data_IF_202649332569
#
_entry.id   IF_202649332569
#
_cell.length_a   1.000
_cell.length_b   1.000
_cell.length_c   1.000
_cell.angle_alpha   90.00
_cell.angle_beta   90.00
_cell.angle_gamma   90.00
#
_symmetry.space_group_name_H-M   'P 1'
#
loop_
_entity.id
_entity.type
_entity.pdbx_description
1 polymer ?
#
# COMPACT_ATOMS: atom_id res chain seq x y z
N UNK A 1 29.73 8.96 -40.24
CA UNK A 1 29.04 9.42 -38.63
C UNK A 1 28.52 7.82 -38.32
N UNK A 2 28.49 7.76 -36.40
CA UNK A 2 28.35 6.32 -35.76
C UNK A 2 26.85 6.22 -36.03
N UNK A 3 26.69 4.76 -35.56
CA UNK A 3 25.60 3.95 -35.77
C UNK A 3 26.03 3.12 -34.25
N UNK A 4 25.54 3.65 -33.46
CA UNK A 4 25.65 3.20 -32.12
C UNK A 4 24.23 2.39 -31.76
N UNK A 5 24.97 1.37 -31.86
CA UNK A 5 23.87 0.04 -31.77
C UNK A 5 23.56 0.41 -29.95
N UNK A 6 22.54 0.45 -29.72
CA UNK A 6 21.64 1.20 -28.15
C UNK A 6 21.37 -0.55 -27.96
N UNK A 7 22.44 -1.15 -27.19
CA UNK A 7 21.70 -2.36 -26.23
C UNK A 7 20.78 -2.16 -25.19
N UNK A 8 19.52 -1.70 -25.59
CA UNK A 8 18.72 -2.54 -24.91
C UNK A 8 18.16 -3.31 -23.66
N UNK A 9 19.10 -3.67 -22.48
CA UNK A 9 18.68 -4.48 -21.45
C UNK A 9 17.42 -4.27 -20.99
N UNK A 10 16.49 -4.52 -21.49
CA UNK A 10 15.21 -5.28 -20.34
C UNK A 10 15.45 -5.97 -19.54
N UNK A 11 15.55 -5.52 -17.94
CA UNK A 11 15.72 -6.40 -17.49
C UNK A 11 14.24 -7.05 -16.77
N UNK A 12 13.73 -7.71 -17.24
CA UNK A 12 12.40 -7.99 -16.91
C UNK A 12 12.69 -8.82 -15.27
N UNK A 13 12.80 -8.31 -14.21
CA UNK A 13 13.09 -8.76 -12.96
C UNK A 13 11.63 -9.59 -12.85
N UNK A 14 11.73 -10.81 -13.09
CA UNK A 14 11.17 -11.86 -12.58
C UNK A 14 9.57 -11.63 -11.38
N UNK A 15 8.76 -10.94 -11.91
CA UNK A 15 7.34 -11.06 -11.41
C UNK A 15 7.08 -12.07 -10.55
N UNK A 16 7.76 -12.85 -9.21
CA UNK A 16 7.07 -14.15 -8.61
C UNK A 16 5.66 -13.31 -8.25
N UNK A 17 4.64 -14.23 -8.69
CA UNK A 17 3.12 -14.23 -8.52
C UNK A 17 3.16 -13.35 -7.77
N UNK A 18 2.52 -11.84 -7.57
CA UNK A 18 1.91 -11.03 -6.70
C UNK A 18 0.63 -11.04 -6.32
N UNK A 19 -0.24 -12.45 -4.86
CA UNK A 19 -0.86 -12.40 -4.73
C UNK A 19 -1.30 -10.77 -4.46
N UNK A 20 -2.63 -10.72 -4.45
CA UNK A 20 -3.43 -9.39 -3.66
C UNK A 20 -3.46 -9.61 -2.51
N UNK A 21 -2.25 -9.14 -1.84
CA UNK A 21 -1.95 -8.50 0.06
C UNK A 21 -3.32 -8.09 0.35
N UNK A 22 -3.88 -6.98 0.23
CA UNK A 22 -5.09 -6.59 0.65
C UNK A 22 -6.30 -5.85 -0.17
N UNK A 23 -7.17 -5.39 0.07
CA UNK A 23 -7.70 -4.34 -0.49
C UNK A 23 -7.95 -3.64 0.42
N UNK A 24 -8.75 -2.09 -0.17
CA UNK A 24 -8.76 -0.63 0.75
C UNK A 24 -9.73 0.01 -0.08
N UNK A 25 -10.51 1.16 0.41
CA UNK A 25 -10.51 2.59 0.36
C UNK A 25 -10.54 3.34 0.77
N UNK A 26 -9.51 4.22 0.20
CA UNK A 26 -9.01 5.47 0.32
C UNK A 26 -9.95 6.85 0.44
N UNK A 27 -9.62 7.96 1.71
CA UNK A 27 -10.43 8.87 1.61
C UNK A 27 -9.31 9.87 2.51
N UNK A 28 -10.35 11.42 1.99
CA UNK A 28 -9.25 12.51 2.08
C UNK A 28 -9.69 13.07 3.33
N UNK A 29 -11.13 12.85 4.15
CA UNK A 29 -11.35 13.12 4.98
C UNK A 29 -10.96 12.02 6.42
N UNK A 30 -10.62 12.69 7.57
CA UNK A 30 -9.92 11.60 8.68
C UNK A 30 -10.83 10.64 9.54
N UNK A 31 -12.24 10.75 9.14
CA UNK A 31 -13.48 9.54 8.99
C UNK A 31 -14.07 8.86 8.05
N UNK A 32 -13.21 8.86 7.39
CA UNK A 32 -13.56 7.79 5.96
C UNK A 32 -15.01 8.73 5.58
N UNK A 33 -14.61 9.65 5.40
CA UNK A 33 -15.63 10.91 4.28
C UNK A 33 -14.50 10.75 3.28
N UNK A 34 -15.51 11.57 2.27
CA UNK A 34 -14.73 11.83 1.18
C UNK A 34 -13.87 11.01 0.28
N UNK A 35 -14.18 9.76 -0.34
CA UNK A 35 -13.94 8.85 -1.23
C UNK A 35 -12.64 8.98 -2.10
N UNK A 36 -11.47 9.01 -1.55
CA UNK A 36 -10.53 9.38 -3.22
C UNK A 36 -10.28 8.22 -4.18
N UNK A 37 -10.61 6.71 -3.37
CA UNK A 37 -10.12 5.60 -4.40
C UNK A 37 -10.62 4.58 -3.53
N UNK A 38 -11.84 3.65 -4.41
CA UNK A 38 -12.29 2.43 -3.64
C UNK A 38 -12.12 1.45 -4.35
N UNK A 39 -11.26 0.09 -3.92
CA UNK A 39 -11.04 -1.27 -3.96
C UNK A 39 -9.79 -1.07 -4.72
N UNK A 40 -8.41 -0.05 -4.24
CA UNK A 40 -7.40 -0.12 -4.27
C UNK A 40 -6.69 -1.45 -3.94
N UNK A 41 -6.46 -1.87 -4.64
CA UNK A 41 -5.44 -3.27 -4.47
C UNK A 41 -3.88 -3.07 -4.15
N UNK A 42 -3.63 -4.00 -3.02
CA UNK A 42 -1.98 -3.27 -2.47
C UNK A 42 -1.74 -4.82 -3.17
N UNK A 43 -0.99 -4.93 -3.45
CA UNK A 43 0.04 -6.31 -3.61
C UNK A 43 1.23 -6.71 -2.46
N UNK A 44 1.23 -8.22 -2.79
CA UNK A 44 2.22 -8.35 -1.49
C UNK A 44 3.59 -8.25 -2.30
N UNK A 45 4.38 -7.99 -0.87
CA UNK A 45 6.14 -7.68 -1.54
C UNK A 45 6.42 -6.33 -2.41
N UNK A 46 5.42 -5.99 -2.16
CA UNK A 46 5.41 -4.49 -3.05
C UNK A 46 5.58 -3.32 -2.12
N UNK A 47 5.67 -2.22 -2.73
CA UNK A 47 5.38 -0.57 -2.26
C UNK A 47 4.69 0.07 -3.37
N UNK A 48 3.31 0.93 -3.28
CA UNK A 48 3.03 1.74 -4.29
C UNK A 48 2.97 2.42 -3.31
N UNK A 49 3.43 4.12 -4.88
CA UNK A 49 3.06 5.22 -4.07
C UNK A 49 2.00 5.89 -5.18
N UNK A 50 1.38 7.09 -4.79
CA UNK A 50 0.13 7.35 -5.50
C UNK A 50 0.36 9.34 -5.28
N UNK A 51 -0.29 9.41 -6.50
CA UNK A 51 -0.27 11.56 -6.70
C UNK A 51 -1.09 11.70 -5.84
N UNK A 52 -2.36 10.98 -5.19
CA UNK A 52 -2.80 11.72 -4.07
C UNK A 52 -3.12 11.11 -2.70
N UNK A 53 -2.44 12.01 -1.67
CA UNK A 53 -2.51 10.88 -0.81
C UNK A 53 -4.25 11.10 -0.08
N UNK A 54 -4.16 10.24 1.45
CA UNK A 54 -5.34 10.10 1.67
C UNK A 54 -5.11 9.85 3.34
N UNK A 55 -6.09 10.77 4.23
CA UNK A 55 -5.93 10.84 5.60
C UNK A 55 -6.86 9.47 5.78
N UNK A 56 -7.55 9.26 5.65
CA UNK A 56 -7.90 7.65 6.50
C UNK A 56 -8.50 6.71 5.32
N UNK A 57 -8.82 5.42 5.69
CA UNK A 57 -8.77 4.22 4.94
C UNK A 57 -9.99 3.11 5.29
N UNK A 58 -10.26 2.54 4.70
CA UNK A 58 -10.97 0.69 5.47
C UNK A 58 -10.50 -0.23 4.75
N UNK A 59 -10.43 -1.35 5.49
CA UNK A 59 -9.90 -2.51 4.30
C UNK A 59 -10.92 -2.96 4.44
N UNK A 60 -11.49 -3.21 2.85
CA UNK A 60 -12.53 -3.77 2.70
C UNK A 60 -12.08 -5.60 2.47
N UNK A 61 -10.86 -5.80 1.85
CA UNK A 61 -10.40 -7.15 2.03
C UNK A 61 -9.33 -7.79 2.74
N UNK A 62 -9.11 -8.80 3.57
CA UNK A 62 -8.31 -9.18 4.22
C UNK A 62 -7.32 -10.03 3.02
N UNK A 63 -6.16 -10.03 3.13
CA UNK A 63 -4.51 -10.88 2.88
C UNK A 63 -4.92 -12.14 3.50
N UNK A 64 -3.62 -12.26 2.52
CA UNK A 64 -3.07 -14.16 3.40
C UNK A 64 -2.79 -14.11 4.95
N UNK A 65 -2.57 -14.99 5.54
CA UNK A 65 -2.30 -14.85 6.94
C UNK A 65 -0.87 -14.57 6.93
N UNK A 66 -0.44 -13.92 8.09
CA UNK A 66 0.42 -13.02 8.45
C UNK A 66 1.15 -11.84 7.56
N UNK A 67 -0.04 -10.94 6.61
CA UNK A 67 -0.05 -9.62 5.90
C UNK A 67 0.08 -8.49 6.88
N UNK A 68 1.19 -8.06 6.71
CA UNK A 68 1.29 -6.68 7.47
C UNK A 68 1.44 -5.51 6.39
N UNK A 69 0.38 -4.44 6.48
CA UNK A 69 0.78 -3.17 6.32
C UNK A 69 1.27 -2.20 6.81
N UNK A 70 2.03 -1.67 5.97
CA UNK A 70 2.83 -0.13 6.07
C UNK A 70 2.51 1.00 5.28
N UNK A 71 1.75 1.98 5.96
CA UNK A 71 1.17 2.99 5.36
C UNK A 71 2.44 4.43 5.37
N UNK A 72 2.62 5.25 4.44
CA UNK A 72 4.08 5.74 4.46
C UNK A 72 3.03 7.85 4.28
N UNK A 73 3.90 8.49 4.99
CA UNK A 73 3.38 10.20 4.62
C UNK A 73 4.89 10.27 3.53
N UNK A 74 5.26 10.96 3.48
CA UNK A 74 6.17 11.96 2.17
C UNK A 74 7.48 10.95 2.12
N UNK A 75 8.30 10.50 2.29
CA UNK A 75 9.32 9.08 1.98
C UNK A 75 8.83 7.80 1.38
N UNK A 76 7.72 8.15 0.71
CA UNK A 76 7.44 7.03 -0.27
C UNK A 76 7.94 6.06 0.02
N UNK A 77 7.70 5.06 0.78
CA UNK A 77 8.31 3.94 1.18
C UNK A 77 9.97 3.72 1.50
N UNK A 78 11.15 4.78 1.77
CA UNK A 78 11.69 4.47 1.57
C UNK A 78 12.76 3.72 2.35
N UNK A 79 12.02 3.89 3.76
CA UNK A 79 12.12 3.13 4.83
C UNK A 79 11.19 2.65 5.66
N UNK A 80 10.99 1.18 5.69
CA UNK A 80 10.10 0.51 6.50
C UNK A 80 9.48 1.00 8.20
N UNK A 81 10.99 1.18 8.98
CA UNK A 81 10.15 1.80 9.94
C UNK A 81 10.16 3.58 10.14
N UNK A 82 10.45 3.98 9.03
CA UNK A 82 9.64 5.28 8.22
C UNK A 82 8.04 5.13 8.44
N UNK A 83 7.50 4.07 8.67
CA UNK A 83 5.46 5.04 7.91
C UNK A 83 5.58 5.24 9.50
N UNK A 84 4.02 5.64 8.99
CA UNK A 84 3.51 6.72 9.83
C UNK A 84 2.29 5.80 10.61
N UNK A 85 1.80 4.39 10.16
CA UNK A 85 0.73 3.61 10.45
C UNK A 85 1.09 2.00 9.83
N UNK A 86 1.21 1.24 10.82
CA UNK A 86 1.25 -0.38 10.58
C UNK A 86 0.47 -1.43 11.02
N UNK A 87 0.27 -2.46 10.61
CA UNK A 87 -0.57 -3.46 11.36
C UNK A 87 -1.01 -4.17 10.15
N UNK A 88 -1.66 -5.68 11.10
CA UNK A 88 -1.57 -6.80 10.32
C UNK A 88 -3.12 -6.89 9.58
N UNK A 89 -3.18 -6.87 8.49
CA UNK A 89 -4.60 -6.89 7.59
C UNK A 89 -5.26 -8.44 7.16
N UNK A 90 -4.60 -9.31 8.11
CA UNK A 90 -5.18 -10.70 7.90
C UNK A 90 -6.25 -10.72 8.45
N UNK A 91 -6.99 -12.37 8.59
CA UNK A 91 -8.07 -13.03 9.07
C UNK A 91 -7.63 -13.67 10.76
N UNK A 92 -6.20 -13.12 11.11
CA UNK A 92 -5.82 -14.61 12.20
C UNK A 92 -5.64 -13.41 13.20
N UNK A 93 -4.72 -12.23 13.02
CA UNK A 93 -4.31 -11.18 14.00
C UNK A 93 -5.32 -10.26 14.47
N UNK A 94 -5.80 -9.75 12.92
CA UNK A 94 -7.20 -8.73 13.02
C UNK A 94 -6.69 -7.55 13.61
N UNK A 95 -5.33 -6.97 13.53
CA UNK A 95 -5.12 -5.78 13.91
C UNK A 95 -5.73 -4.32 13.77
N UNK A 96 -6.09 -4.84 11.72
CA UNK A 96 -6.95 -4.22 10.94
C UNK A 96 -8.09 -4.60 11.16
N UNK A 97 -9.64 -4.15 10.91
CA UNK A 97 -11.15 -5.15 10.66
C UNK A 97 -11.43 -4.43 10.01
N UNK A 98 -11.90 -5.41 8.88
CA UNK A 98 -12.78 -4.77 7.94
C UNK A 98 -13.95 -3.93 8.23
N UNK A 99 -13.95 -3.04 6.99
CA UNK A 99 -15.23 -2.56 7.49
C UNK A 99 -14.57 -0.88 8.31
N UNK A 100 -13.64 -1.19 8.94
CA UNK A 100 -13.49 -0.07 10.32
C UNK A 100 -12.36 0.89 9.43
N UNK A 101 -12.67 2.06 9.76
CA UNK A 101 -12.35 3.18 9.66
C UNK A 101 -10.76 3.31 10.29
N UNK A 102 -9.66 3.69 9.65
CA UNK A 102 -8.48 4.01 10.44
C UNK A 102 -8.15 5.13 9.86
N UNK A 103 -7.49 6.21 10.33
CA UNK A 103 -7.14 7.26 10.03
C UNK A 103 -5.57 7.29 10.53
N UNK A 104 -4.59 8.71 10.01
CA UNK A 104 -3.24 9.22 10.67
C UNK A 104 -3.32 10.09 11.79
N UNK A 105 -4.34 10.28 12.56
CA UNK A 105 -4.41 11.72 13.40
C UNK A 105 -4.34 12.81 13.00
N UNK A 106 -5.04 12.55 11.60
CA UNK A 106 -4.53 14.24 10.79
C UNK A 106 -3.51 14.45 9.90
N UNK A 107 -2.43 13.78 9.82
CA UNK A 107 -1.57 13.03 8.57
C UNK A 107 -2.07 12.88 7.44
N UNK A 108 -1.20 12.61 6.18
CA UNK A 108 -1.69 12.42 5.31
C UNK A 108 -0.91 11.23 4.59
N UNK A 109 -1.70 10.04 4.62
CA UNK A 109 -0.36 8.93 3.43
C UNK A 109 -0.44 9.17 2.27
N UNK A 110 0.45 8.43 1.19
CA UNK A 110 0.72 8.58 0.05
C UNK A 110 1.13 7.24 -0.74
N UNK A 111 2.08 6.74 0.39
CA UNK A 111 2.41 5.34 -0.42
C UNK A 111 2.06 4.17 0.58
N UNK A 112 1.25 2.87 0.21
CA UNK A 112 1.41 1.58 0.97
C UNK A 112 2.34 0.53 0.61
N UNK A 113 3.05 -0.35 1.43
CA UNK A 113 3.35 -1.55 1.60
C UNK A 113 2.98 -2.72 2.10
N UNK A 114 3.20 -3.84 1.53
CA UNK A 114 2.62 -4.96 1.70
C UNK A 114 3.68 -5.88 2.28
N UNK A 115 3.87 -6.28 3.25
CA UNK A 115 4.78 -7.80 2.87
C UNK A 115 4.10 -8.85 4.18
N UNK A 116 4.21 -9.96 3.41
CA UNK A 116 4.00 -11.09 5.13
C UNK A 116 5.27 -11.86 5.13
N UNK A 117 5.41 -12.00 6.30
CA UNK A 117 6.05 -12.80 7.52
C UNK A 117 6.27 -14.10 7.13
#
# INVERSE_FOLDING_TARGET
MRFSLASAVAVMAGFSATGSAFVIDTFSGTNCDKSVQKGVNTWDNTCATWPKGFKSFKITTWGGKGQYAYFFAPNNCGSLPGAIKGGYVDSTTKTFKLGHCYNFNGASANAIASYSG
#
